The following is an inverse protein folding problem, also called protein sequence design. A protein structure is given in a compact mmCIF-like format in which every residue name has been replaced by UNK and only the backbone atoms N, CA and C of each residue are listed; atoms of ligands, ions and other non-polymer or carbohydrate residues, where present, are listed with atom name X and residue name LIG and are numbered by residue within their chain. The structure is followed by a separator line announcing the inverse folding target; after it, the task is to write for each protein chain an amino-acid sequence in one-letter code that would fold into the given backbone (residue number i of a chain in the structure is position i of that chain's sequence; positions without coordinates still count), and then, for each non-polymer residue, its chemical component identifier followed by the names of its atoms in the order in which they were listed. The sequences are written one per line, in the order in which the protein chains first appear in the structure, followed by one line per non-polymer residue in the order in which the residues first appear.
data_IF_928521771947
#
_entry.id   IF_928521771947
#
_cell.length_a   1.000
_cell.length_b   1.000
_cell.length_c   1.000
_cell.angle_alpha   90.00
_cell.angle_beta   90.00
_cell.angle_gamma   90.00
#
_symmetry.space_group_name_H-M   'P 1'
#
loop_
_entity.id
_entity.type
_entity.pdbx_description
1 polymer ?
#
# COMPACT_ATOMS: atom_id res chain seq x y z
N UNK A 1 -12.70 11.76 4.02
CA UNK A 1 -11.57 12.24 2.68
C UNK A 1 -11.03 10.75 1.96
N UNK A 2 -10.92 10.83 1.01
CA UNK A 2 -9.61 9.72 0.10
C UNK A 2 -8.64 9.33 0.85
N UNK A 3 -8.07 10.20 1.49
CA UNK A 3 -6.38 9.88 2.14
C UNK A 3 -6.27 9.74 3.77
N UNK A 4 -7.52 9.99 4.31
CA UNK A 4 -7.75 10.43 5.65
C UNK A 4 -6.91 9.27 6.83
N UNK A 5 -7.12 7.90 5.94
CA UNK A 5 -6.07 6.96 7.03
C UNK A 5 -4.67 7.47 7.05
N UNK A 6 -3.87 7.75 5.88
CA UNK A 6 -2.78 8.38 5.51
C UNK A 6 -2.68 9.89 6.75
N UNK A 7 -3.53 10.85 6.35
CA UNK A 7 -3.21 11.80 7.65
C UNK A 7 -3.56 11.82 9.01
N UNK A 8 -4.05 10.85 8.77
CA UNK A 8 -4.24 10.04 10.79
C UNK A 8 -3.62 9.44 11.15
N UNK A 9 -2.46 8.58 10.15
CA UNK A 9 -1.08 8.33 10.59
C UNK A 9 -0.09 9.35 10.77
N UNK A 10 0.09 10.24 9.89
CA UNK A 10 1.02 11.70 9.74
C UNK A 10 0.80 12.00 11.31
N UNK A 11 -0.62 12.56 11.71
CA UNK A 11 -0.89 13.38 12.43
C UNK A 11 -0.44 12.25 13.87
N UNK A 12 -0.77 11.35 14.19
CA UNK A 12 -0.53 10.47 14.89
C UNK A 12 1.06 10.77 14.92
N UNK A 13 2.24 10.03 14.12
CA UNK A 13 3.58 10.52 14.09
C UNK A 13 4.15 11.94 14.60
N UNK A 14 3.43 12.93 14.33
CA UNK A 14 3.67 14.20 14.87
C UNK A 14 5.47 14.41 14.27
N UNK A 15 5.77 16.03 14.68
CA UNK A 15 7.05 16.41 14.72
C UNK A 15 8.07 15.31 15.66
N UNK A 16 7.24 15.29 16.96
CA UNK A 16 8.10 14.48 17.51
C UNK A 16 8.76 12.48 17.36
N UNK A 17 7.36 12.35 16.32
CA UNK A 17 7.97 10.78 15.96
C UNK A 17 7.35 9.92 17.27
N UNK A 18 7.72 9.02 16.78
CA UNK A 18 6.76 7.72 17.30
C UNK A 18 8.03 6.71 18.06
N UNK A 19 8.19 6.63 18.90
CA UNK A 19 9.56 5.45 20.07
C UNK A 19 9.21 4.06 19.73
N UNK A 20 9.77 3.19 18.88
CA UNK A 20 9.63 1.72 18.24
C UNK A 20 10.35 1.05 19.87
N UNK A 21 9.50 -0.07 19.31
CA UNK A 21 10.12 -1.68 20.63
C UNK A 21 11.36 -1.92 20.27
N UNK A 22 12.36 -2.97 21.21
CA UNK A 22 12.97 -3.34 20.53
C UNK A 22 13.56 -3.96 19.26
N UNK A 23 12.54 -4.78 19.10
CA UNK A 23 12.35 -5.14 17.57
C UNK A 23 11.72 -4.40 16.29
N UNK A 24 12.02 -3.15 16.54
CA UNK A 24 11.48 -2.19 15.66
C UNK A 24 9.86 -1.67 14.69
N UNK A 25 9.29 -2.46 16.12
CA UNK A 25 7.54 -2.44 15.83
C UNK A 25 6.73 -1.29 16.73
N UNK A 26 5.97 -0.86 16.59
CA UNK A 26 5.14 0.61 17.32
C UNK A 26 4.34 -0.26 18.04
N UNK A 27 4.73 0.46 19.15
CA UNK A 27 3.92 -0.32 20.84
C UNK A 27 2.72 -0.38 20.69
N UNK A 28 2.31 -0.83 21.61
CA UNK A 28 0.88 -1.36 21.32
C UNK A 28 -0.47 0.11 21.48
N UNK A 29 0.42 0.98 22.41
CA UNK A 29 -0.61 2.13 22.47
C UNK A 29 -1.05 3.05 20.66
N UNK A 30 0.54 2.72 20.34
CA UNK A 30 0.34 3.71 18.82
C UNK A 30 -0.05 2.57 17.70
N UNK A 31 -0.07 1.71 17.81
CA UNK A 31 -1.43 0.22 16.85
C UNK A 31 -2.26 0.62 17.32
N UNK A 32 -2.96 1.09 18.41
CA UNK A 32 -4.76 1.11 18.63
C UNK A 32 -4.74 2.65 18.57
N UNK A 33 -4.33 3.47 18.43
CA UNK A 33 -4.21 5.08 17.96
C UNK A 33 -4.41 4.91 15.84
N UNK A 34 -3.36 4.14 15.83
CA UNK A 34 -3.19 4.13 14.19
C UNK A 34 -4.43 3.38 13.71
N UNK A 35 -4.62 1.86 14.13
CA UNK A 35 -6.25 1.07 13.79
C UNK A 35 -7.31 1.78 13.98
N UNK A 36 -7.82 2.78 15.15
CA UNK A 36 -8.74 3.54 14.83
C UNK A 36 -8.98 4.33 13.66
N UNK A 37 -7.97 4.94 12.91
CA UNK A 37 -7.94 5.63 11.40
C UNK A 37 -8.24 4.83 10.19
N UNK A 38 -7.77 3.51 10.30
CA UNK A 38 -8.04 2.59 9.26
C UNK A 38 -9.58 2.01 8.91
N UNK A 39 -9.99 2.10 7.51
CA UNK A 39 -11.24 1.72 7.25
C UNK A 39 -11.24 -0.09 7.56
N UNK A 40 -9.89 -0.60 7.06
CA UNK A 40 -9.75 -2.25 6.53
C UNK A 40 -9.83 -2.49 8.37
N UNK A 41 -9.64 -1.94 9.24
CA UNK A 41 -9.78 -2.24 10.58
C UNK A 41 -11.18 -2.47 10.94
N UNK A 42 -12.30 -2.23 10.54
CA UNK A 42 -13.95 -2.31 10.47
C UNK A 42 -14.17 -3.77 10.74
N UNK A 43 -13.68 -4.86 10.04
CA UNK A 43 -14.61 -5.96 11.24
C UNK A 43 -13.04 -6.79 11.08
N UNK A 44 -12.02 -6.26 11.93
CA UNK A 44 -11.14 -6.74 13.07
C UNK A 44 -10.99 -6.78 14.31
N UNK A 45 -11.88 -8.18 14.49
CA UNK A 45 -12.29 -8.75 15.58
C UNK A 45 -11.30 -9.85 16.48
N UNK A 46 -9.59 -9.39 16.36
CA UNK A 46 -8.80 -9.90 17.46
C UNK A 46 -8.28 -9.26 18.03
N UNK A 47 -7.30 -9.71 19.26
CA UNK A 47 -7.08 -8.17 19.82
C UNK A 47 -5.96 -7.75 19.39
N UNK A 48 -5.86 -5.92 19.56
CA UNK A 48 -4.82 -5.28 19.30
C UNK A 48 -4.11 -5.15 19.98
N UNK A 49 -2.98 -6.11 19.93
CA UNK A 49 -1.61 -6.33 20.61
C UNK A 49 -0.43 -5.59 20.46
N UNK A 50 0.44 -6.72 19.35
CA UNK A 50 1.35 -6.23 18.49
C UNK A 50 1.44 -6.28 17.34
N UNK A 51 1.99 -4.99 17.04
CA UNK A 51 1.85 -4.67 15.45
C UNK A 51 1.85 -5.68 14.57
N UNK A 52 3.27 -6.06 14.70
CA UNK A 52 3.46 -7.87 14.17
C UNK A 52 2.19 -8.68 13.58
N UNK A 53 1.10 -8.93 14.38
CA UNK A 53 0.25 -9.70 15.11
C UNK A 53 -1.24 -9.01 14.41
N UNK A 54 -1.17 -7.84 13.97
CA UNK A 54 -1.94 -6.87 13.53
C UNK A 54 -1.81 -6.42 12.32
N UNK A 55 -2.09 -7.23 10.80
CA UNK A 55 -1.40 -7.78 9.79
C UNK A 55 -1.52 -5.71 8.83
N UNK A 56 -3.24 -5.72 9.30
CA UNK A 56 -3.32 -3.99 8.42
C UNK A 56 -2.81 -2.99 9.03
N UNK A 57 -2.43 -2.58 10.12
CA UNK A 57 -1.92 -1.97 10.97
C UNK A 57 -0.28 -1.90 10.26
N UNK A 58 0.17 -3.12 10.49
CA UNK A 58 1.84 -3.22 9.65
C UNK A 58 1.52 -3.39 8.46
N UNK A 59 0.97 -3.61 7.81
CA UNK A 59 1.38 -3.44 6.28
C UNK A 59 0.82 -2.09 5.63
N UNK A 60 0.20 -1.40 6.69
CA UNK A 60 0.11 0.22 5.97
C UNK A 60 0.73 1.15 7.27
N UNK A 61 1.73 1.11 8.08
CA UNK A 61 2.91 1.63 8.47
C UNK A 61 4.08 1.23 6.99
N UNK A 62 4.27 0.08 6.96
CA UNK A 62 4.86 -0.14 5.75
C UNK A 62 5.01 0.40 4.50
N UNK A 63 4.08 0.16 3.95
CA UNK A 63 3.56 0.82 2.77
C UNK A 63 3.75 2.68 3.25
N UNK A 64 3.66 3.02 4.23
CA UNK A 64 3.77 4.78 4.47
C UNK A 64 5.51 4.70 4.39
N UNK A 65 6.20 3.92 4.93
CA UNK A 65 7.95 3.84 4.74
C UNK A 65 8.04 3.95 3.11
N UNK A 66 7.55 3.14 2.66
CA UNK A 66 7.46 2.45 0.82
C UNK A 66 7.58 3.75 0.10
N UNK A 67 6.48 4.36 0.56
CA UNK A 67 5.72 6.01 -0.26
C UNK A 67 6.54 7.02 0.46
N UNK A 68 7.23 6.81 1.14
CA UNK A 68 8.57 7.69 1.85
C UNK A 68 7.53 8.83 2.52
N UNK A 69 6.82 8.58 2.99
CA UNK A 69 5.97 9.97 4.24
C UNK A 69 6.37 9.71 5.36
N UNK A 70 6.46 8.29 6.15
CA UNK A 70 7.55 8.37 7.24
C UNK A 70 8.71 7.67 6.92
N UNK A 71 10.06 7.63 7.98
CA UNK A 71 10.68 7.35 8.08
C UNK A 71 11.32 6.74 9.38
N UNK A 72 11.61 5.31 9.31
CA UNK A 72 12.10 4.45 10.35
C UNK A 72 13.44 4.29 10.85
N UNK A 73 14.33 4.55 11.47
CA UNK A 73 15.45 4.65 12.42
C UNK A 73 15.71 3.47 13.23
N UNK A 74 16.76 2.89 13.93
CA UNK A 74 16.84 1.68 14.90
C UNK A 74 15.84 2.99 16.35
N UNK A 75 15.01 1.87 16.00
CA UNK A 75 14.11 2.59 17.42
C UNK A 75 13.55 3.46 17.49
N UNK A 76 13.19 4.14 16.70
CA UNK A 76 12.49 5.71 16.50
C UNK A 76 11.31 5.52 14.68
N UNK A 77 10.20 6.39 14.51
CA UNK A 77 9.58 6.54 13.03
C UNK A 77 9.36 7.93 13.34
N UNK A 78 9.53 8.56 12.10
CA UNK A 78 9.45 10.34 11.91
C UNK A 78 9.06 10.70 10.86
N UNK A 79 8.31 11.81 10.59
CA UNK A 79 7.74 12.34 9.24
C UNK A 79 9.26 12.55 8.55
N UNK A 80 9.06 12.17 7.29
CA UNK A 80 9.98 12.38 5.96
C UNK A 80 9.54 13.91 6.04
N UNK A 81 10.13 14.84 5.45
CA UNK A 81 9.95 16.54 4.50
C UNK A 81 8.42 16.14 3.76
N UNK A 82 8.53 15.38 2.74
CA UNK A 82 7.09 15.26 1.72
C UNK A 82 5.74 14.60 2.85
N UNK A 83 6.33 14.17 3.87
CA UNK A 83 5.40 13.27 5.13
C UNK A 83 4.79 14.40 6.29
N UNK A 84 5.41 15.51 6.50
CA UNK A 84 5.04 16.69 6.76
C UNK A 84 4.97 17.45 6.31
N UNK A 85 4.62 17.72 5.10
CA UNK A 85 4.11 19.10 4.15
C UNK A 85 2.45 17.57 3.51
N UNK A 86 2.32 17.07 3.54
CA UNK A 86 1.51 15.99 3.15
C UNK A 86 0.44 15.74 4.25
N UNK A 87 0.83 16.25 5.74
CA UNK A 87 0.19 16.12 6.89
C UNK A 87 -1.00 16.96 6.84
N UNK A 88 -0.82 18.12 6.38
CA UNK A 88 -1.57 19.65 6.60
C UNK A 88 -2.25 19.50 4.87
N UNK A 89 -1.68 18.74 4.11
CA UNK A 89 -2.38 18.87 2.62
C UNK A 89 -3.00 17.74 2.05
N UNK A 90 -4.12 17.64 1.83
CA UNK A 90 -4.64 16.32 1.24
C UNK A 90 -4.19 16.16 -0.39
N UNK A 91 -3.94 17.19 -0.98
CA UNK A 91 -3.94 17.77 -2.48
C UNK A 91 -2.19 17.00 -2.10
N UNK A 92 -1.22 17.17 -1.71
CA UNK A 92 -0.07 16.79 -1.54
C UNK A 92 0.23 15.51 -1.36
N UNK A 93 -0.52 15.03 -0.39
CA UNK A 93 -0.22 13.42 -0.01
C UNK A 93 -1.31 12.45 -1.23
N UNK A 94 -1.88 12.97 -1.96
CA UNK A 94 -2.46 12.26 -2.91
C UNK A 94 -1.37 12.38 -4.16
N UNK A 95 -0.91 13.55 -4.32
CA UNK A 95 0.06 13.56 -5.35
C UNK A 95 1.00 12.65 -5.23
N UNK A 96 1.83 12.58 -3.48
CA UNK A 96 3.02 12.08 -3.52
C UNK A 96 2.12 10.54 -3.13
N UNK A 97 1.09 9.83 -2.98
CA UNK A 97 0.57 8.45 -2.97
C UNK A 97 0.62 8.12 -4.96
N UNK A 98 0.28 8.85 -5.32
CA UNK A 98 -0.04 8.76 -7.17
C UNK A 98 1.53 8.36 -7.22
N UNK A 99 2.47 9.36 -7.46
CA UNK A 99 3.79 8.76 -7.82
C UNK A 99 4.88 8.13 -7.39
N UNK A 100 4.57 7.33 -6.32
CA UNK A 100 5.10 6.32 -5.40
C UNK A 100 4.68 4.96 -5.40
N UNK A 101 3.45 5.19 -5.97
CA UNK A 101 2.50 3.59 -5.78
C UNK A 101 3.15 2.75 -6.44
N UNK A 102 3.51 3.01 -7.88
CA UNK A 102 4.19 2.00 -8.40
C UNK A 102 5.55 1.93 -8.69
N UNK A 103 6.82 1.03 -8.69
CA UNK A 103 7.77 0.93 -8.74
C UNK A 103 8.50 1.50 -10.14
N UNK A 104 9.67 2.17 -9.94
CA UNK A 104 9.80 3.44 -11.79
C UNK A 104 11.16 2.22 -11.79
N UNK A 105 11.92 1.15 -11.12
CA UNK A 105 13.23 0.56 -11.39
C UNK A 105 12.78 -0.80 -12.17
N UNK A 106 13.53 -0.94 -13.40
CA UNK A 106 13.19 -2.24 -14.21
C UNK A 106 13.50 -3.27 -13.61
N UNK A 107 12.49 -4.16 -13.23
CA UNK A 107 12.22 -5.26 -12.43
C UNK A 107 11.20 -5.99 -12.58
N UNK A 108 11.05 -7.30 -11.55
CA UNK A 108 9.65 -8.05 -12.06
C UNK A 108 8.49 -7.35 -11.42
N UNK A 109 8.52 -6.88 -9.73
CA UNK A 109 7.84 -6.11 -9.30
C UNK A 109 7.32 -4.95 -9.93
N UNK A 110 7.88 -4.60 -10.93
CA UNK A 110 7.18 -3.17 -11.83
C UNK A 110 6.64 -3.69 -12.70
N UNK A 111 6.91 -5.04 -13.57
CA UNK A 111 5.91 -5.25 -14.63
C UNK A 111 4.72 -6.33 -13.62
N UNK A 112 5.08 -6.96 -12.95
CA UNK A 112 4.19 -7.78 -11.96
C UNK A 112 2.94 -6.22 -11.25
N UNK A 113 3.62 -5.75 -10.84
CA UNK A 113 2.89 -4.28 -9.96
C UNK A 113 1.88 -3.09 -11.15
N UNK A 114 2.45 -3.53 -12.28
CA UNK A 114 1.90 -2.43 -13.60
C UNK A 114 0.47 -3.47 -13.84
N UNK A 115 0.75 -4.76 -14.44
CA UNK A 115 -0.25 -5.42 -14.76
C UNK A 115 -1.42 -5.82 -13.39
N UNK A 116 -0.77 -5.87 -12.37
CA UNK A 116 -2.13 -5.68 -11.31
C UNK A 116 -2.71 -4.39 -10.80
N UNK A 117 -1.89 -3.41 -10.85
CA UNK A 117 -2.84 -1.98 -11.34
C UNK A 117 -3.60 -2.03 -12.09
N UNK A 118 -3.28 -2.12 -13.47
CA UNK A 118 -4.06 -2.30 -14.57
C UNK A 118 -5.51 -3.26 -14.54
N UNK A 119 -5.37 -4.54 -13.70
CA UNK A 119 -6.16 -5.35 -13.92
C UNK A 119 -7.15 -5.11 -12.94
N UNK A 120 -6.83 -4.24 -11.97
CA UNK A 120 -7.50 -3.49 -10.93
C UNK A 120 -8.42 -2.45 -11.26
N UNK A 121 -7.93 -1.90 -12.00
CA UNK A 121 -8.39 -0.49 -12.97
C UNK A 121 -9.33 -0.75 -13.86
N UNK A 122 -9.35 -2.16 -14.41
CA UNK A 122 -10.35 -2.67 -15.34
C UNK A 122 -11.14 -3.17 -15.47
N UNK A 123 -11.24 -4.44 -14.65
CA UNK A 123 -11.88 -5.83 -14.03
C UNK A 123 -13.09 -5.36 -13.07
N UNK A 124 -14.22 -6.01 -13.63
CA UNK A 124 -15.40 -5.33 -12.94
C UNK A 124 -15.47 -5.92 -10.98
N UNK A 125 -15.86 -5.19 -10.19
CA UNK A 125 -15.63 -5.61 -8.79
C UNK A 125 -14.77 -5.49 -8.63
N UNK A 126 -13.26 -5.24 -9.39
CA UNK A 126 -12.17 -4.85 -8.44
C UNK A 126 -11.14 -6.05 -8.09
N UNK A 127 -12.03 -7.26 -8.51
CA UNK A 127 -11.02 -8.24 -8.30
C UNK A 127 -9.92 -8.78 -8.67
N UNK A 128 -8.74 -9.78 -8.44
CA UNK A 128 -7.71 -10.05 -8.72
C UNK A 128 -8.06 -11.54 -9.09
N UNK A 129 -7.65 -12.12 -9.97
CA UNK A 129 -6.99 -13.37 -10.36
C UNK A 129 -5.92 -13.51 -10.41
N UNK A 130 -5.09 -14.33 -9.38
CA UNK A 130 -3.43 -14.09 -9.34
C UNK A 130 -3.36 -14.73 -10.20
N UNK A 131 -3.56 -16.68 -10.49
CA UNK A 131 -3.33 -17.35 -11.38
C UNK A 131 -3.76 -16.79 -13.19
N UNK A 132 -4.21 -15.94 -13.39
CA UNK A 132 -4.43 -15.28 -14.25
C UNK A 132 -2.92 -14.40 -14.65
N UNK A 133 -2.97 -13.48 -14.09
CA UNK A 133 -1.67 -12.81 -14.21
C UNK A 133 -0.09 -13.45 -13.81
N UNK A 134 -0.53 -14.20 -13.09
CA UNK A 134 0.74 -15.45 -13.21
C UNK A 134 1.04 -15.86 -14.56
N UNK A 135 0.14 -16.49 -15.70
CA UNK A 135 0.33 -16.97 -16.81
C UNK A 135 0.78 -15.94 -18.07
N UNK A 136 -0.11 -14.27 -17.64
CA UNK A 136 0.16 -13.60 -18.64
C UNK A 136 1.61 -12.93 -17.89
N UNK A 137 2.16 -12.98 -17.10
CA UNK A 137 3.88 -12.77 -16.52
C UNK A 137 4.65 -13.33 -17.53
N UNK A 138 4.39 -14.84 -17.07
CA UNK A 138 4.90 -15.99 -17.82
C UNK A 138 4.80 -15.28 -19.40
N UNK A 139 3.90 -15.48 -20.43
CA UNK A 139 3.51 -15.42 -21.22
C UNK A 139 4.61 -13.91 -22.06
N UNK A 140 4.42 -13.19 -20.97
CA UNK A 140 5.43 -11.54 -21.42
C UNK A 140 7.21 -12.26 -21.45
N UNK A 141 7.33 -13.40 -20.93
CA UNK A 141 8.83 -14.10 -21.25
C UNK A 141 9.45 -13.62 -19.52
N UNK A 142 8.66 -13.69 -17.97
CA UNK A 142 9.15 -13.37 -16.88
C UNK A 142 9.24 -14.91 -16.38
N UNK A 143 10.42 -15.36 -15.91
CA UNK A 143 10.61 -16.67 -15.14
C UNK A 143 11.45 -16.60 -13.81
N UNK A 144 11.43 -17.72 -13.59
CA UNK A 144 12.54 -17.43 -12.58
C UNK A 144 14.08 -18.51 -12.65
N UNK A 145 14.60 -18.37 -11.93
CA UNK A 145 16.25 -18.97 -12.64
C UNK A 145 15.65 -20.28 -12.70
N UNK A 146 16.69 -21.03 -13.93
CA UNK A 146 15.82 -21.77 -14.23
C UNK A 146 14.61 -22.24 -15.14
N UNK A 147 14.13 -21.10 -15.85
CA UNK A 147 13.04 -21.00 -16.71
C UNK A 147 11.63 -21.59 -15.68
N UNK A 148 11.88 -21.73 -15.00
CA UNK A 148 10.45 -21.76 -14.24
C UNK A 148 9.48 -21.23 -14.11
N UNK A 149 8.23 -21.31 -14.45
CA UNK A 149 7.23 -20.10 -14.87
C UNK A 149 6.95 -19.20 -13.58
N UNK A 150 6.35 -18.17 -13.60
CA UNK A 150 5.75 -17.29 -12.58
C UNK A 150 4.54 -18.13 -11.87
N UNK A 151 4.79 -18.11 -10.97
CA UNK A 151 3.66 -18.41 -10.06
C UNK A 151 2.66 -17.35 -9.25
N UNK A 152 1.35 -17.96 -8.80
CA UNK A 152 -0.04 -17.07 -8.25
C UNK A 152 1.00 -16.59 -7.14
N UNK A 153 2.03 -17.05 -6.21
CA UNK A 153 2.50 -17.01 -5.29
C UNK A 153 3.39 -15.44 -5.23
N UNK A 154 3.72 -15.16 -6.50
CA UNK A 154 4.67 -14.15 -6.55
C UNK A 154 3.98 -13.44 -7.14
N UNK A 155 2.64 -13.37 -7.64
CA UNK A 155 2.12 -11.90 -7.74
C UNK A 155 1.35 -11.92 -6.72
N UNK A 156 0.58 -12.53 -5.79
CA UNK A 156 0.17 -12.52 -4.30
C UNK A 156 1.16 -11.86 -3.67
N UNK A 157 2.24 -11.55 -3.55
CA UNK A 157 3.08 -10.78 -2.76
C UNK A 157 2.99 -9.27 -3.22
N UNK A 158 3.20 -9.17 -4.93
CA UNK A 158 3.00 -7.67 -5.26
C UNK A 158 1.51 -6.96 -4.84
N UNK A 159 0.63 -8.04 -5.58
CA UNK A 159 -0.72 -7.75 -5.16
C UNK A 159 -1.14 -6.70 -3.33
N UNK A 160 -0.20 -7.76 -2.40
CA UNK A 160 -0.49 -7.39 -0.84
C UNK A 160 0.46 -6.04 -0.99
N UNK A 161 1.58 -6.01 -1.48
CA UNK A 161 1.97 -4.82 -1.64
C UNK A 161 1.43 -3.35 -1.78
N UNK A 162 0.65 -4.04 -3.01
CA UNK A 162 -0.31 -2.61 -3.44
C UNK A 162 -1.35 -2.23 -2.88
N UNK A 163 -1.76 -3.44 -2.16
CA UNK A 163 -3.28 -3.26 -0.93
C UNK A 163 -2.55 -2.73 -0.08
N UNK A 164 -1.77 -2.90 0.30
CA UNK A 164 -0.98 -1.74 1.75
C UNK A 164 -1.15 -0.80 1.43
N UNK A 165 -1.08 0.07 0.40
CA UNK A 165 -0.83 1.58 -0.47
C UNK A 165 -1.90 1.49 -0.16
N UNK A 166 -3.10 1.14 -0.82
CA UNK A 166 -4.42 1.34 -1.26
C UNK A 166 -5.48 0.78 -0.57
N UNK A 167 -5.35 0.00 0.28
CA UNK A 167 -6.54 -0.32 1.09
C UNK A 167 -7.35 -0.11 1.87
N UNK A 168 -6.52 0.91 2.17
CA UNK A 168 -7.21 2.62 3.50
C UNK A 168 -7.49 3.67 2.77
N UNK A 169 -7.47 3.45 1.46
CA UNK A 169 -7.60 5.02 0.55
C UNK A 169 -9.24 4.54 0.57
N UNK A 170 -10.07 5.70 0.96
CA UNK A 170 -11.61 5.94 0.89
C UNK A 170 -12.35 5.02 1.39
N UNK A 171 -13.32 4.64 1.37
CA UNK A 171 -14.32 3.97 2.55
C UNK A 171 -14.08 2.32 2.44
N UNK A 172 -14.20 1.67 3.19
CA UNK A 172 -14.09 0.32 3.58
C UNK A 172 -15.14 -0.38 2.03
N UNK A 173 -14.51 -0.76 1.17
CA UNK A 173 -16.00 -1.39 0.32
C UNK A 173 -15.88 -2.75 -0.07
N UNK A 174 -15.30 -3.57 0.41
CA UNK A 174 -15.52 -4.95 0.53
C UNK A 174 -15.98 -5.97 1.99
N UNK A 175 -15.38 -7.07 2.28
CA UNK A 175 -15.03 -8.31 3.46
C UNK A 175 -13.97 -8.39 3.57
N UNK A 176 -12.93 -8.63 4.51
CA UNK A 176 -12.10 -9.02 5.22
C UNK A 176 -11.70 -9.98 4.30
N UNK A 177 -12.47 -10.79 3.29
CA UNK A 177 -12.05 -12.17 2.34
C UNK A 177 -11.95 -11.57 0.76
N UNK A 178 -13.06 -10.50 0.53
CA UNK A 178 -13.52 -10.00 -0.89
C UNK A 178 -12.39 -8.97 -1.14
N UNK A 179 -11.50 -8.43 -0.30
CA UNK A 179 -10.51 -7.41 -0.26
C UNK A 179 -11.21 -6.52 -1.51
N UNK A 180 -12.16 -5.93 -1.88
CA UNK A 180 -12.38 -4.56 -2.65
C UNK A 180 -11.77 -3.82 -2.14
N UNK A 181 -11.58 -2.74 -3.43
CA UNK A 181 -11.47 -1.65 -3.35
C UNK A 181 -12.46 -0.54 -3.48
N UNK A 182 -12.11 0.86 -2.59
CA UNK A 182 -12.67 1.54 -3.18
C UNK A 182 -12.94 2.57 -4.32
N UNK A 183 -13.68 3.18 -4.81
CA UNK A 183 -13.40 3.92 -5.75
C UNK A 183 -12.57 5.15 -5.97
N UNK A 184 -11.92 5.36 -4.68
CA UNK A 184 -11.10 6.61 -4.29
C UNK A 184 -9.98 5.69 -4.31
N UNK A 185 -9.88 5.00 -3.98
CA UNK A 185 -8.63 3.64 -4.18
C UNK A 185 -8.05 3.06 -5.79
N UNK A 186 -8.93 3.23 -6.52
CA UNK A 186 -8.95 2.65 -7.92
C UNK A 186 -8.45 4.23 -8.59
N UNK A 187 -9.34 5.29 -8.56
CA UNK A 187 -8.71 6.87 -8.58
C UNK A 187 -7.48 6.12 -8.65
N UNK A 188 -6.82 6.65 -7.45
CA UNK A 188 -5.63 6.52 -7.42
C UNK A 188 -4.58 5.73 -8.34
N UNK A 189 -5.28 4.35 -8.20
CA UNK A 189 -4.41 3.51 -9.21
C UNK A 189 -4.31 3.76 -11.11
N UNK A 190 -5.56 4.55 -11.09
CA UNK A 190 -5.55 4.95 -12.83
C UNK A 190 -4.90 6.06 -13.03
N UNK A 191 -4.64 6.93 -11.54
CA UNK A 191 -4.09 8.06 -11.66
C UNK A 191 -2.60 8.09 -11.88
N UNK A 192 -1.80 6.50 -10.73
CA UNK A 192 -0.67 6.53 -11.10
C UNK A 192 0.17 5.66 -12.40
N UNK A 193 -0.98 5.27 -12.92
CA UNK A 193 -0.57 4.08 -14.56
C UNK A 193 -0.41 5.23 -15.10
N UNK A 194 -0.89 6.66 -15.37
CA UNK A 194 -0.81 7.26 -16.25
C UNK A 194 0.07 8.21 -16.22
N UNK A 195 0.49 8.56 -14.57
CA UNK A 195 2.03 9.51 -14.55
C UNK A 195 3.13 8.50 -15.12
N UNK A 196 3.04 7.31 -15.35
CA UNK A 196 4.30 6.84 -15.71
C UNK A 196 4.47 6.05 -17.50
N UNK A 197 3.69 6.39 -18.33
CA UNK A 197 3.75 6.71 -19.68
C UNK A 197 4.20 8.04 -20.04
N UNK A 198 5.59 8.31 -20.00
CA UNK A 198 5.95 9.08 -20.84
C UNK A 198 5.22 9.19 -22.03
N UNK A 199 4.61 10.32 -22.53
CA UNK A 199 4.53 11.37 -23.92
C UNK A 199 5.55 11.53 -24.30
N UNK A 200 6.10 10.50 -25.07
CA UNK A 200 7.30 10.26 -26.01
C UNK A 200 6.26 11.18 -27.19
N UNK A 201 6.52 12.40 -27.74
CA UNK A 201 6.34 13.30 -28.87
C UNK A 201 7.18 12.70 -29.92
#
# INVERSE_FOLDING_TARGET
MAVSAYQHLLEHVGDGGLTLTGANYLKPSDVRVIADGLPSMAEWIFPITREVNVLPVHGFRVSAERLGLVRRRQGSLSLTRAGRDARNDPRLLWDRLRQRLLPTAPAFDVAAGAIVALHLATTPRFAIDSQDISHILTALGWAHAGGRPVLASDVIAVRNTLWDCVGNVGPWAGTRWERRLSQDAVSLIRDALVTQVPLEG
#
